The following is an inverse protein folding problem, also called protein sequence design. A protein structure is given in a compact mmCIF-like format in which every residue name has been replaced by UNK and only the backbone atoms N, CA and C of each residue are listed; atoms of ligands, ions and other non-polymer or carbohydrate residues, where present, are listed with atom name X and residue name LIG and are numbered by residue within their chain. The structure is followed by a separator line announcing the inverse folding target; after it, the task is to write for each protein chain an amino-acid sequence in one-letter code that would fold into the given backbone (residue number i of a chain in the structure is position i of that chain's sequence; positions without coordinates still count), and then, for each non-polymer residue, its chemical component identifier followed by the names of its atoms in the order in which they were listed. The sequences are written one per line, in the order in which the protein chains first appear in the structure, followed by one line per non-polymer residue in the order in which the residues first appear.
data_IF_171657499508
#
_entry.id   IF_171657499508
#
_cell.length_a   1.000
_cell.length_b   1.000
_cell.length_c   1.000
_cell.angle_alpha   90.00
_cell.angle_beta   90.00
_cell.angle_gamma   90.00
#
_symmetry.space_group_name_H-M   'P 1'
#
loop_
_entity.id
_entity.type
_entity.pdbx_description
1 polymer ?
#
# COMPACT_ATOMS: atom_id res chain seq x y z
N UNK A 1 7.33 13.85 -5.74
CA UNK A 1 6.43 13.74 -4.96
C UNK A 1 6.75 13.34 -3.71
N UNK A 2 6.35 14.34 -2.62
CA UNK A 2 7.18 13.58 -1.34
C UNK A 2 6.04 13.49 -0.11
N UNK A 3 5.34 12.74 -0.43
CA UNK A 3 3.99 12.49 0.53
C UNK A 3 4.46 12.11 1.83
N UNK A 4 6.13 10.92 2.30
CA UNK A 4 6.50 10.20 3.17
C UNK A 4 7.24 11.23 3.76
N UNK A 5 7.54 12.71 3.81
CA UNK A 5 9.10 12.87 4.86
C UNK A 5 8.70 13.88 5.65
N UNK A 6 7.28 13.60 6.27
CA UNK A 6 6.55 14.72 7.43
C UNK A 6 5.65 13.28 8.12
N UNK A 7 6.03 13.12 9.09
CA UNK A 7 5.09 12.22 10.13
C UNK A 7 4.08 12.93 10.59
N UNK A 8 3.50 14.27 10.58
CA UNK A 8 2.06 15.19 11.12
C UNK A 8 1.55 14.82 9.83
N UNK A 9 1.58 14.98 8.64
CA UNK A 9 1.25 14.00 7.27
C UNK A 9 0.62 12.98 6.91
N UNK A 10 1.39 12.09 7.86
CA UNK A 10 1.13 10.72 7.60
C UNK A 10 0.07 10.12 8.64
N UNK A 11 0.23 10.98 9.77
CA UNK A 11 -0.47 10.45 10.66
C UNK A 11 -2.07 10.58 10.60
N UNK A 12 -2.58 11.97 9.84
CA UNK A 12 -3.90 12.50 9.31
C UNK A 12 -4.60 11.66 8.33
N UNK A 13 -3.48 11.16 7.51
CA UNK A 13 -4.16 10.57 6.47
C UNK A 13 -4.89 9.45 7.17
N UNK A 14 -3.46 8.44 7.76
CA UNK A 14 -3.68 7.28 7.96
C UNK A 14 -5.10 7.17 9.37
N UNK A 15 -5.27 8.05 10.03
CA UNK A 15 -6.17 8.79 10.91
C UNK A 15 -7.76 8.73 10.20
N UNK A 16 -7.29 9.50 8.84
CA UNK A 16 -9.07 9.50 8.10
C UNK A 16 -8.98 8.48 7.73
N UNK A 17 -8.16 7.93 6.73
CA UNK A 17 -8.56 6.32 6.17
C UNK A 17 -8.75 5.34 7.17
N UNK A 18 -8.54 5.11 8.43
CA UNK A 18 -8.93 4.17 9.55
C UNK A 18 -10.46 4.89 10.13
N UNK A 19 -10.70 5.75 10.10
CA UNK A 19 -12.23 6.44 10.80
C UNK A 19 -12.83 6.08 9.35
N UNK A 20 -12.81 6.66 8.13
CA UNK A 20 -13.53 6.00 7.16
C UNK A 20 -14.00 4.98 7.06
N UNK A 21 -12.95 4.03 7.02
CA UNK A 21 -13.06 2.60 6.69
C UNK A 21 -13.58 1.71 8.09
N UNK A 22 -13.62 1.90 9.34
CA UNK A 22 -13.89 1.93 10.52
C UNK A 22 -15.74 2.46 10.51
N UNK A 23 -16.28 3.35 9.76
CA UNK A 23 -17.58 3.74 9.77
C UNK A 23 -17.84 2.58 8.79
N UNK A 24 -17.53 2.47 7.45
CA UNK A 24 -17.79 1.03 6.26
C UNK A 24 -18.12 -0.08 6.95
N UNK A 25 -17.34 -0.39 7.67
CA UNK A 25 -17.02 -2.13 8.14
C UNK A 25 -17.69 -2.35 9.31
N UNK A 26 -18.22 -1.15 10.33
CA UNK A 26 -18.02 -1.89 12.20
C UNK A 26 -17.15 -2.81 12.91
N UNK A 27 -15.75 -2.53 12.54
CA UNK A 27 -14.98 -3.27 13.19
C UNK A 27 -14.09 -2.63 13.59
N UNK A 28 -13.50 -2.95 14.78
CA UNK A 28 -12.90 -1.86 15.25
C UNK A 28 -11.14 -1.88 14.26
N UNK A 29 -10.77 -2.86 13.51
CA UNK A 29 -9.97 -2.87 13.08
C UNK A 29 -10.27 -4.01 11.94
N UNK A 30 -9.99 -2.54 10.28
CA UNK A 30 -10.49 -3.67 9.16
C UNK A 30 -9.31 -4.48 8.50
N UNK A 31 -9.57 -5.60 8.98
CA UNK A 31 -8.42 -6.39 8.40
C UNK A 31 -8.63 -6.49 6.71
N UNK A 32 -9.95 -6.03 5.84
CA UNK A 32 -9.92 -6.07 4.67
C UNK A 32 -9.92 -4.40 3.90
N UNK A 33 -8.77 -3.33 4.72
CA UNK A 33 -8.65 -2.34 4.35
C UNK A 33 -7.00 -1.79 3.39
N UNK A 34 -6.57 -2.60 3.23
CA UNK A 34 -5.16 -1.70 2.61
C UNK A 34 -5.09 -1.47 1.54
N UNK A 35 -6.28 -1.84 0.62
CA UNK A 35 -6.55 -0.78 -0.39
C UNK A 35 -7.23 0.18 -0.57
N UNK A 36 -8.05 0.76 0.24
CA UNK A 36 -8.98 1.46 0.50
C UNK A 36 -7.92 2.57 1.59
N UNK A 37 -7.02 2.04 2.34
CA UNK A 37 -5.93 3.08 3.02
C UNK A 37 -4.94 3.61 1.84
N UNK A 38 -4.62 2.74 1.28
CA UNK A 38 -3.99 3.26 0.45
C UNK A 38 -3.99 4.14 -0.69
N UNK A 39 -5.70 3.50 -1.24
CA UNK A 39 -5.99 4.77 -2.42
C UNK A 39 -6.05 6.26 -1.74
N UNK A 40 -6.71 6.47 0.05
CA UNK A 40 -6.73 7.53 0.61
C UNK A 40 -5.09 8.43 0.80
N UNK A 41 -4.61 7.90 1.04
CA UNK A 41 -2.74 7.71 0.80
C UNK A 41 -2.43 8.52 -0.38
N UNK A 42 -2.85 7.80 -1.35
CA UNK A 42 -2.53 8.32 -2.85
C UNK A 42 -3.22 9.61 -3.23
N UNK A 43 -4.25 9.74 -3.02
CA UNK A 43 -5.41 10.83 -3.12
C UNK A 43 -4.73 12.03 -2.20
N UNK A 44 -4.24 12.12 -1.00
CA UNK A 44 -4.27 13.00 -0.25
C UNK A 44 -2.45 13.72 -0.58
N UNK A 45 -1.55 12.66 -1.11
CA UNK A 45 -0.79 12.87 -1.50
C UNK A 45 -0.64 13.93 -3.08
N UNK A 46 -2.06 13.78 -3.88
CA UNK A 46 -2.57 14.50 -4.97
C UNK A 46 -2.22 13.68 -6.58
N UNK A 47 -2.36 11.92 -6.05
CA UNK A 47 -2.21 11.18 -7.08
C UNK A 47 -4.02 10.67 -7.19
N UNK A 48 -5.21 11.44 -7.71
CA UNK A 48 -5.97 11.10 -7.81
C UNK A 48 -6.67 9.56 -7.86
N UNK A 49 -7.17 8.92 -7.36
CA UNK A 49 -7.55 7.49 -7.18
C UNK A 49 -8.86 7.17 -6.58
N UNK A 50 -9.64 6.38 -7.31
CA UNK A 50 -10.88 5.90 -6.88
C UNK A 50 -11.03 5.33 -5.65
N UNK A 51 -11.65 5.32 -4.37
CA UNK A 51 -11.66 4.73 -3.42
C UNK A 51 -12.09 2.65 -3.87
N UNK A 52 -11.32 2.36 -3.91
CA UNK A 52 -10.98 0.63 -4.49
C UNK A 52 -10.92 -0.13 -2.99
N UNK A 53 -11.31 -0.74 -2.64
CA UNK A 53 -11.68 -2.04 -1.26
C UNK A 53 -10.69 -3.47 -1.88
N UNK A 54 -10.45 -3.66 -2.75
CA UNK A 54 -10.14 -4.98 -3.32
C UNK A 54 -8.09 -4.42 -3.64
N UNK A 55 -7.39 -5.47 -3.05
CA UNK A 55 -5.98 -5.00 -2.98
C UNK A 55 -5.48 -5.52 -4.66
N UNK A 56 -5.85 -6.29 -5.64
CA UNK A 56 -5.76 -6.72 -6.69
C UNK A 56 -6.31 -5.79 -7.91
N UNK A 57 -7.82 -5.25 -7.34
CA UNK A 57 -8.21 -4.15 -8.32
C UNK A 57 -7.61 -2.74 -8.24
N UNK A 58 -7.36 -2.51 -6.96
CA UNK A 58 -6.24 -1.21 -6.78
C UNK A 58 -4.69 -1.32 -7.62
N UNK A 59 -4.20 -2.48 -7.30
CA UNK A 59 -2.43 -3.30 -7.97
C UNK A 59 -3.32 -3.02 -9.52
N UNK A 60 -4.50 -3.69 -10.00
CA UNK A 60 -4.67 -3.45 -11.22
C UNK A 60 -4.84 -1.92 -12.01
N UNK A 61 -6.02 -1.39 -11.41
CA UNK A 61 -5.81 0.28 -11.72
C UNK A 61 -4.92 1.03 -11.77
N UNK A 62 -3.97 1.12 -10.89
CA UNK A 62 -2.62 1.55 -10.56
C UNK A 62 -1.94 0.88 -11.91
N UNK A 63 -1.70 -0.18 -12.09
CA UNK A 63 -0.68 -0.47 -13.34
C UNK A 63 -1.93 -0.07 -15.08
N UNK A 64 -2.92 -0.48 -14.89
CA UNK A 64 -3.51 -0.35 -16.57
C UNK A 64 -4.33 0.93 -16.74
N UNK A 65 -4.59 1.79 -15.30
CA UNK A 65 -5.58 2.93 -15.44
C UNK A 65 -4.28 4.50 -15.75
N UNK A 66 -3.55 3.83 -14.73
CA UNK A 66 -2.26 5.13 -14.14
C UNK A 66 -1.37 4.58 -15.26
N UNK A 67 -1.34 3.88 -15.61
CA UNK A 67 0.34 2.90 -16.54
C UNK A 67 1.54 3.35 -15.39
N UNK A 68 1.53 2.80 -14.30
CA UNK A 68 2.53 2.70 -13.54
C UNK A 68 3.34 1.89 -13.97
N UNK A 69 4.41 1.73 -13.89
CA UNK A 69 5.25 0.30 -14.32
C UNK A 69 5.65 -0.47 -13.21
N UNK A 70 6.13 -1.85 -13.94
CA UNK A 70 5.65 -2.93 -12.76
C UNK A 70 7.44 -3.02 -12.47
N UNK A 71 7.90 -2.83 -11.27
CA UNK A 71 9.50 -2.85 -10.91
C UNK A 71 9.29 -4.84 -10.52
N UNK A 72 10.43 -4.93 -10.39
CA UNK A 72 11.15 -6.46 -10.19
C UNK A 72 11.38 -5.80 -8.71
N UNK A 73 11.15 -7.34 -7.57
CA UNK A 73 11.98 -7.37 -6.01
C UNK A 73 13.13 -7.58 -6.27
N UNK A 74 13.56 -6.49 -5.29
CA UNK A 74 15.02 -6.26 -5.17
C UNK A 74 15.23 -5.00 -5.57
N UNK A 75 14.14 -3.99 -6.81
CA UNK A 75 14.50 -2.80 -7.10
C UNK A 75 13.85 -1.99 -6.59
N UNK A 76 12.81 -2.02 -5.33
CA UNK A 76 12.14 -1.05 -4.71
C UNK A 76 12.57 -0.07 -4.42
N UNK A 77 12.36 0.92 -4.69
CA UNK A 77 11.84 2.16 -3.69
C UNK A 77 11.13 2.99 -3.47
N UNK A 78 11.31 4.52 -2.47
CA UNK A 78 10.75 5.12 -1.73
C UNK A 78 9.82 5.42 -2.66
N UNK A 79 8.16 5.57 -2.43
CA UNK A 79 7.35 6.06 -3.53
C UNK A 79 6.56 4.48 -4.54
N UNK A 80 7.07 3.60 -4.39
CA UNK A 80 6.75 2.45 -5.02
C UNK A 80 5.51 1.97 -4.09
N UNK A 81 4.27 1.14 -4.87
CA UNK A 81 3.42 0.51 -4.25
C UNK A 81 4.02 -1.31 -4.69
N UNK A 82 4.11 -1.96 -3.06
CA UNK A 82 4.10 -3.31 -3.20
C UNK A 82 2.88 -4.12 -3.24
N UNK A 83 2.71 -4.86 -4.19
CA UNK A 83 1.74 -6.00 -3.92
C UNK A 83 2.18 -7.46 -3.72
N UNK A 84 1.79 -8.07 -2.75
CA UNK A 84 1.18 -9.62 -2.60
C UNK A 84 0.79 -10.35 -4.01
N UNK A 85 -0.18 -10.00 -4.42
CA UNK A 85 -1.08 -10.50 -5.51
C UNK A 85 -1.36 -11.24 -6.25
N UNK A 86 -1.60 -12.20 -6.43
CA UNK A 86 -1.72 -13.12 -7.75
C UNK A 86 -2.66 -12.65 -8.98
N UNK A 87 -2.69 -13.49 -9.65
CA UNK A 87 -3.27 -13.67 -11.09
C UNK A 87 -5.05 -13.55 -10.33
N UNK A 88 -5.59 -14.26 -9.38
CA UNK A 88 -6.43 -14.32 -8.26
C UNK A 88 -6.76 -13.71 -7.09
N UNK A 89 -7.87 -13.42 -7.06
CA UNK A 89 -7.77 -12.69 -5.64
C UNK A 89 -7.99 -13.37 -4.45
N UNK A 90 -7.02 -13.70 -3.44
CA UNK A 90 -7.28 -14.46 -2.22
C UNK A 90 -7.14 -13.29 -1.40
N UNK A 91 -8.76 -13.26 -0.32
CA UNK A 91 -8.97 -13.02 0.90
C UNK A 91 -7.75 -13.09 2.02
N UNK A 92 -7.09 -12.42 2.60
CA UNK A 92 -6.75 -12.64 3.91
C UNK A 92 -4.74 -12.90 3.66
N UNK A 93 -4.82 -13.19 2.07
CA UNK A 93 -3.11 -13.41 1.47
C UNK A 93 -2.57 -12.17 0.80
N UNK A 94 -3.84 -11.48 0.14
CA UNK A 94 -3.75 -10.24 -0.88
C UNK A 94 -3.79 -9.19 -0.36
N UNK A 95 -2.32 -8.67 -0.33
CA UNK A 95 -1.96 -7.17 0.66
C UNK A 95 -1.32 -6.12 -0.61
N UNK A 96 -1.77 -4.87 -0.43
CA UNK A 96 -1.04 -3.92 -1.19
C UNK A 96 -0.38 -2.76 -0.26
N UNK A 97 0.55 -2.20 -0.38
CA UNK A 97 0.97 -1.08 0.57
C UNK A 97 2.03 -0.16 -0.27
N UNK A 98 2.12 0.99 0.59
CA UNK A 98 3.40 1.80 0.41
C UNK A 98 4.90 2.25 0.67
N UNK A 99 5.91 1.67 0.01
CA UNK A 99 7.55 2.04 -0.06
C UNK A 99 7.65 3.66 0.49
N UNK A 100 8.05 3.46 1.88
CA UNK A 100 8.48 4.70 2.19
C UNK A 100 9.94 5.09 2.55
N UNK A 101 10.63 4.37 2.44
CA UNK A 101 12.30 3.79 2.31
C UNK A 101 12.47 2.38 2.04
N UNK A 102 13.42 2.79 1.15
CA UNK A 102 14.51 1.02 0.76
C UNK A 102 15.71 1.27 1.74
N UNK A 103 16.17 0.06 2.48
CA UNK A 103 16.97 -0.33 3.16
C UNK A 103 17.90 -1.10 2.24
N UNK A 104 17.70 -2.00 2.09
CA UNK A 104 18.25 -3.15 0.94
C UNK A 104 17.67 -3.76 -0.37
N UNK A 105 18.19 -4.83 -0.74
CA UNK A 105 16.45 -5.45 -1.70
C UNK A 105 15.73 -6.42 -1.15
N UNK A 106 15.63 -7.10 -0.15
CA UNK A 106 14.46 -7.31 0.51
C UNK A 106 13.96 -6.05 1.94
N UNK A 107 14.85 -5.76 2.31
CA UNK A 107 14.04 -4.80 3.44
C UNK A 107 13.56 -3.25 3.60
N UNK A 108 12.52 -2.71 4.00
CA UNK A 108 12.20 -1.27 3.48
C UNK A 108 11.09 -1.11 4.28
N UNK A 109 11.16 0.16 4.76
CA UNK A 109 10.15 0.57 5.48
C UNK A 109 8.74 0.89 5.31
N UNK A 110 7.54 0.76 5.43
CA UNK A 110 6.37 0.64 4.67
C UNK A 110 5.23 0.87 5.26
N UNK A 111 4.30 1.50 4.94
CA UNK A 111 3.12 2.00 5.10
C UNK A 111 1.70 1.28 4.83
N UNK A 112 1.05 0.78 5.29
CA UNK A 112 -0.59 0.10 5.28
C UNK A 112 -1.42 0.29 6.15
N UNK A 113 -2.59 -0.72 6.53
CA UNK A 113 -3.28 -0.79 7.63
C UNK A 113 -3.11 -2.02 8.72
N UNK A 114 -1.89 -2.45 8.30
CA UNK A 114 -1.70 -3.09 9.13
C UNK A 114 -1.23 -3.03 10.89
N UNK A 115 -0.26 -1.57 10.45
CA UNK A 115 0.20 -1.43 11.89
C UNK A 115 -0.50 0.59 11.78
N UNK A 116 -0.95 1.20 12.62
CA UNK A 116 -0.66 2.90 12.80
C UNK A 116 0.27 3.65 12.47
N UNK A 117 1.70 3.10 12.64
CA UNK A 117 2.80 3.65 12.42
C UNK A 117 3.87 2.79 10.96
N UNK A 118 4.44 3.71 10.89
CA UNK A 118 5.82 2.96 9.12
C UNK A 118 5.95 1.72 10.06
N UNK A 119 6.55 1.06 9.67
CA UNK A 119 6.93 -0.16 10.28
C UNK A 119 7.98 -1.24 8.94
N UNK A 120 9.01 -1.69 9.80
CA UNK A 120 9.29 -2.65 8.63
C UNK A 120 8.78 -4.13 8.18
N UNK A 121 9.03 -4.38 6.57
CA UNK A 121 8.70 -5.24 5.74
C UNK A 121 9.93 -5.80 4.72
N UNK A 122 9.81 -6.86 4.78
CA UNK A 122 10.77 -8.05 3.84
C UNK A 122 9.69 -8.14 2.84
N UNK A 123 10.26 -8.00 1.55
CA UNK A 123 10.07 -7.84 0.33
C UNK A 123 9.81 -10.07 0.20
N UNK A 124 10.85 -10.71 0.69
CA UNK A 124 10.73 -11.95 0.54
C UNK A 124 9.27 -12.40 1.60
N UNK A 125 9.14 -11.69 2.62
CA UNK A 125 8.23 -12.21 3.60
C UNK A 125 7.97 -12.94 4.38
N UNK A 126 9.30 -12.88 4.80
CA UNK A 126 9.64 -14.40 5.92
C UNK A 126 8.66 -14.12 7.13
N UNK A 127 7.64 -15.44 7.02
CA UNK A 127 6.81 -15.21 8.08
C UNK A 127 4.98 -13.80 7.50
N UNK A 128 5.31 -13.72 6.57
CA UNK A 128 4.23 -12.93 5.70
C UNK A 128 3.83 -13.28 4.36
N UNK A 129 3.07 -12.68 3.84
CA UNK A 129 3.02 -13.16 2.14
C UNK A 129 3.95 -12.41 1.70
N UNK A 130 4.95 -13.04 0.62
CA UNK A 130 5.87 -11.99 -0.42
C UNK A 130 5.26 -11.36 -1.09
N UNK A 131 6.17 -10.54 -1.59
CA UNK A 131 6.01 -9.29 -2.71
C UNK A 131 6.12 -10.06 -3.58
N UNK A 132 5.09 -9.72 -4.69
CA UNK A 132 5.52 -10.48 -6.20
C UNK A 132 6.16 -9.64 -7.07
N UNK A 133 5.61 -8.26 -7.21
CA UNK A 133 6.03 -7.10 -7.58
C UNK A 133 5.92 -5.42 -6.88
N UNK A 134 6.37 -4.74 -7.37
CA UNK A 134 6.20 -3.15 -7.56
C UNK A 134 5.66 -2.49 -8.36
N UNK A 135 4.50 -1.38 -8.40
CA UNK A 135 4.70 -0.54 -9.32
C UNK A 135 4.99 0.80 -8.48
N UNK A 136 5.28 1.28 -9.85
CA UNK A 136 6.40 2.93 -9.82
C UNK A 136 5.80 4.21 -10.65
N UNK A 137 4.77 5.24 -9.68
CA UNK A 137 4.65 6.15 -11.15
C UNK A 137 5.55 6.59 -12.20
N UNK A 138 5.24 6.95 -12.93
CA UNK A 138 5.79 7.42 -14.38
C UNK A 138 5.62 8.87 -14.29
#
# INVERSE_FOLDING_TARGET
MNIARTPARYEKVQEVAASELFKLTHESWPHDGCALNLANLLQEGGIAVPDITQALALGNYLHDERKWEKIPVGQQQAGDVGSTCGPTAHHGYDHIYLVLERQDSDKMVIVDNQKPQPHERLASGKGKTPTKFFLRPV
#
